data_IF_715946410002
#
_entry.id   IF_715946410002
#
_cell.length_a   1.000
_cell.length_b   1.000
_cell.length_c   1.000
_cell.angle_alpha   90.00
_cell.angle_beta   90.00
_cell.angle_gamma   90.00
#
_symmetry.space_group_name_H-M   'P 1'
#
loop_
_entity.id
_entity.type
_entity.pdbx_description
1 polymer ?
#
# COMPACT_ATOMS: atom_id res chain seq x y z
N UNK A 1 -4.55 0.25 6.10
CA UNK A 1 -4.42 0.15 7.63
C UNK A 1 -3.65 -1.06 7.32
N UNK A 2 -2.34 -0.89 8.26
CA UNK A 2 -2.07 -2.38 8.92
C UNK A 2 -2.52 -3.18 10.00
N UNK A 3 -3.03 -4.48 9.72
CA UNK A 3 -3.40 -5.37 10.71
C UNK A 3 -2.22 -6.25 10.94
N UNK A 4 -2.07 -6.04 12.58
CA UNK A 4 -1.34 -7.34 13.49
C UNK A 4 -2.47 -8.12 14.34
N UNK A 5 -2.20 -9.48 13.91
CA UNK A 5 -2.72 -10.30 15.21
C UNK A 5 -1.67 -11.00 15.62
N UNK A 6 -1.71 -10.35 17.17
CA UNK A 6 -1.14 -11.19 18.01
C UNK A 6 -1.26 -12.92 18.75
N UNK A 7 -2.98 -13.09 18.18
CA UNK A 7 -3.42 -14.38 18.36
C UNK A 7 -3.06 -15.08 17.51
N UNK A 8 -3.32 -14.69 16.08
CA UNK A 8 -2.77 -15.70 14.83
C UNK A 8 -1.15 -15.47 14.33
N UNK A 9 -0.56 -14.75 14.94
CA UNK A 9 0.84 -14.19 14.44
C UNK A 9 1.07 -14.23 13.42
N UNK A 10 0.32 -13.08 12.58
CA UNK A 10 0.49 -12.66 11.27
C UNK A 10 0.83 -10.75 11.44
N UNK A 11 0.88 -10.20 9.93
CA UNK A 11 1.21 -8.71 10.48
C UNK A 11 1.19 -8.38 8.26
N UNK A 12 -0.30 -8.19 7.88
CA UNK A 12 -0.32 -7.50 7.13
C UNK A 12 -0.03 -6.24 6.86
N UNK A 13 0.72 -5.81 5.70
CA UNK A 13 1.52 -4.89 5.34
C UNK A 13 0.89 -4.15 4.44
N UNK A 14 -0.27 -2.69 4.50
CA UNK A 14 -0.81 -2.37 3.64
C UNK A 14 -0.59 -1.95 2.64
N UNK A 15 -0.36 -2.06 1.36
CA UNK A 15 0.07 -1.65 0.20
C UNK A 15 -1.36 -0.75 -0.48
N UNK A 16 -0.89 0.71 -0.85
CA UNK A 16 -2.00 1.40 -1.37
C UNK A 16 -2.01 0.92 -2.61
N UNK A 17 -3.63 1.13 -2.79
CA UNK A 17 -3.93 0.77 -4.53
C UNK A 17 -3.93 -0.92 -5.43
N UNK A 18 -3.37 -1.76 -4.24
CA UNK A 18 -3.46 -2.95 -4.29
C UNK A 18 -4.50 -3.93 -3.16
N UNK A 19 -5.76 -3.22 -3.46
CA UNK A 19 -7.41 -3.96 -2.31
C UNK A 19 -7.23 -3.40 -1.48
N UNK A 20 -6.23 -2.98 -0.78
CA UNK A 20 -5.40 -2.90 0.50
C UNK A 20 -6.82 -2.21 1.49
N UNK A 21 -8.19 -1.30 1.07
CA UNK A 21 -9.15 -1.23 1.77
C UNK A 21 -10.03 -2.59 2.11
N UNK A 22 -10.24 -3.51 1.08
CA UNK A 22 -10.93 -4.53 0.78
C UNK A 22 -10.18 -5.81 1.73
N UNK A 23 -8.92 -5.74 2.07
CA UNK A 23 -8.43 -6.77 2.94
C UNK A 23 -8.34 -6.31 3.73
N UNK A 24 -7.99 -5.41 4.09
CA UNK A 24 -7.84 -4.23 5.87
C UNK A 24 -9.52 -4.64 6.42
N UNK A 25 -10.73 -4.38 5.72
CA UNK A 25 -11.82 -4.87 6.05
C UNK A 25 -12.03 -6.28 6.29
N UNK A 26 -11.82 -7.36 5.73
CA UNK A 26 -11.81 -8.72 5.92
C UNK A 26 -10.97 -8.98 7.17
N UNK A 27 -9.70 -8.25 7.39
CA UNK A 27 -9.14 -9.01 8.40
C UNK A 27 -9.15 -7.95 9.72
N UNK A 28 -9.94 -6.80 9.52
CA UNK A 28 -10.06 -6.20 10.67
C UNK A 28 -10.47 -6.63 12.18
N UNK A 29 -11.35 -8.32 12.23
CA UNK A 29 -11.56 -9.13 13.02
C UNK A 29 -10.55 -9.42 14.09
N UNK A 30 -9.51 -9.32 13.85
CA UNK A 30 -8.10 -10.02 13.88
C UNK A 30 -7.02 -8.90 14.62
N UNK A 31 -7.70 -7.63 14.28
CA UNK A 31 -6.48 -6.35 14.83
C UNK A 31 -6.74 -6.46 16.10
N UNK A 32 -5.47 -6.66 16.70
CA UNK A 32 -4.95 -6.66 17.80
C UNK A 32 -4.17 -5.68 18.43
N UNK A 33 -3.72 -4.55 17.21
CA UNK A 33 -2.64 -3.51 17.20
C UNK A 33 -3.22 -2.31 16.93
N UNK A 34 -4.37 -1.74 17.17
CA UNK A 34 -5.30 -1.03 16.95
C UNK A 34 -4.55 0.33 16.58
N UNK A 35 -3.44 0.61 17.94
CA UNK A 35 -2.45 2.10 18.00
C UNK A 35 -1.47 2.11 16.73
N UNK A 36 -1.21 1.04 15.68
CA UNK A 36 -0.36 1.11 15.40
C UNK A 36 -0.87 2.02 13.91
N UNK A 37 -2.12 1.82 14.02
CA UNK A 37 -2.74 3.19 13.14
C UNK A 37 -2.89 4.46 13.67
N UNK A 38 -3.05 4.63 14.84
CA UNK A 38 -2.54 6.08 15.44
C UNK A 38 -1.18 6.65 15.28
N UNK A 39 -0.08 5.88 14.85
CA UNK A 39 1.42 6.81 14.84
C UNK A 39 1.22 7.52 13.93
N UNK A 40 1.49 8.88 14.01
CA UNK A 40 2.20 9.86 13.69
C UNK A 40 3.47 9.94 13.23
N UNK A 41 4.11 9.65 12.27
CA UNK A 41 5.08 9.63 11.77
C UNK A 41 5.13 10.75 10.97
N UNK A 42 5.45 12.43 11.23
CA UNK A 42 5.57 13.38 10.83
C UNK A 42 5.97 13.30 9.37
N UNK A 43 5.36 13.38 8.22
CA UNK A 43 5.03 14.22 7.02
C UNK A 43 5.02 13.14 5.64
N UNK A 44 5.21 12.17 6.32
CA UNK A 44 5.54 10.83 4.99
C UNK A 44 3.98 9.68 4.75
N UNK A 45 3.74 9.70 5.77
CA UNK A 45 2.66 8.56 5.31
C UNK A 45 1.41 8.85 5.96
N UNK A 46 0.20 8.60 4.91
CA UNK A 46 -1.05 8.60 5.76
C UNK A 46 -1.44 7.00 6.38
N UNK A 47 -1.65 7.67 7.75
CA UNK A 47 -1.75 6.21 8.75
C UNK A 47 -2.14 5.53 8.42
N UNK A 48 -2.31 4.62 7.12
CA UNK A 48 -2.92 3.40 6.38
C UNK A 48 -1.78 2.95 5.56
N UNK A 49 -0.70 3.16 5.16
CA UNK A 49 -0.12 2.69 4.44
C UNK A 49 1.71 2.45 4.89
N UNK A 50 2.13 2.17 5.98
CA UNK A 50 3.21 2.26 6.60
C UNK A 50 3.86 0.86 6.08
N UNK A 51 5.44 1.49 5.70
CA UNK A 51 6.12 0.33 5.07
C UNK A 51 6.10 -0.51 5.94
N UNK A 52 6.57 -2.16 4.95
CA UNK A 52 7.82 -2.76 7.09
C UNK A 52 8.58 -2.61 7.36
N UNK A 53 9.85 -1.95 6.28
CA UNK A 53 10.61 -1.20 7.50
C UNK A 53 10.62 -0.20 8.71
N UNK A 54 9.32 0.34 8.57
CA UNK A 54 8.98 1.28 9.63
C UNK A 54 8.54 0.50 10.87
N UNK A 55 7.63 -1.13 10.58
CA UNK A 55 7.22 -1.89 11.22
C UNK A 55 7.57 -2.56 11.89
N UNK A 56 8.88 -2.93 11.47
CA UNK A 56 9.90 -3.30 12.26
C UNK A 56 10.31 -3.33 13.20
N UNK A 57 10.79 -2.09 13.75
CA UNK A 57 10.97 -1.14 14.71
C UNK A 57 10.29 -1.20 15.91
N UNK A 58 9.01 -0.86 15.36
CA UNK A 58 7.81 -1.09 16.15
C UNK A 58 7.26 -2.06 16.94
N UNK A 59 7.63 -3.25 15.72
CA UNK A 59 6.93 -4.21 16.06
C UNK A 59 7.95 -5.42 17.40
N UNK A 60 8.85 -4.48 16.75
CA UNK A 60 10.34 -5.44 17.36
C UNK A 60 10.58 -7.04 16.70
N UNK A 61 12.08 -6.70 16.48
CA UNK A 61 12.43 -7.84 15.16
C UNK A 61 12.35 -9.53 15.47
N UNK A 62 12.31 -9.60 17.09
CA UNK A 62 11.67 -10.80 17.28
C UNK A 62 10.42 -11.29 17.18
N UNK A 63 9.05 -10.34 17.33
CA UNK A 63 8.08 -10.62 16.81
C UNK A 63 7.88 -10.96 14.98
N UNK A 64 8.74 -9.85 14.18
CA UNK A 64 8.53 -9.93 13.06
C UNK A 64 8.98 -10.72 13.20
N UNK A 65 10.23 -11.64 13.22
CA UNK A 65 10.52 -13.08 12.36
C UNK A 65 9.47 -14.22 13.08
N UNK A 66 8.61 -14.25 14.08
CA UNK A 66 7.71 -15.64 14.68
C UNK A 66 6.53 -15.22 14.03
N UNK A 67 6.23 -13.78 13.25
CA UNK A 67 5.09 -13.27 12.20
C UNK A 67 5.20 -14.20 10.92
N UNK A 68 3.71 -14.27 10.20
CA UNK A 68 3.78 -14.66 8.91
C UNK A 68 3.52 -13.17 8.25
N UNK A 69 4.56 -12.14 7.97
CA UNK A 69 4.21 -10.84 6.88
C UNK A 69 3.84 -11.29 5.58
N UNK A 70 2.77 -10.44 5.23
CA UNK A 70 2.50 -10.38 4.06
C UNK A 70 2.01 -9.42 3.52
N UNK A 71 2.06 -8.85 2.43
CA UNK A 71 1.62 -7.69 1.49
C UNK A 71 0.93 -8.87 0.05
N UNK A 72 -0.20 -7.50 -0.39
CA UNK A 72 -0.48 -7.59 -1.52
C UNK A 72 0.07 -6.67 -2.69
N UNK A 73 0.50 -7.00 -3.67
CA UNK A 73 1.22 -6.51 -4.62
C UNK A 73 0.42 -6.30 -6.35
N UNK A 74 -0.19 -5.39 -7.06
CA UNK A 74 -0.60 -4.90 -8.40
C UNK A 74 -0.03 -5.16 -9.56
N UNK A 75 -0.04 -5.53 -10.66
CA UNK A 75 0.87 -5.05 -11.93
C UNK A 75 0.74 -4.23 -11.84
N UNK A 76 1.83 -3.53 -12.03
CA UNK A 76 2.38 -2.12 -11.93
C UNK A 76 1.72 -1.15 -13.00
N UNK A 77 1.18 -1.82 -14.19
CA UNK A 77 0.48 -0.62 -15.01
C UNK A 77 -0.81 -0.46 -14.43
N UNK A 78 -1.62 -1.40 -14.24
CA UNK A 78 -2.60 -1.75 -13.83
C UNK A 78 -2.54 -0.88 -12.01
N UNK A 79 -1.12 -0.93 -11.65
CA UNK A 79 -1.31 -0.05 -10.31
C UNK A 79 -1.31 1.36 -10.27
N UNK A 80 -0.09 1.40 -11.91
CA UNK A 80 -0.33 3.18 -12.21
C UNK A 80 -1.78 3.70 -12.88
N UNK A 81 -1.98 2.89 -13.38
CA UNK A 81 -3.79 3.72 -14.05
C UNK A 81 -4.88 3.78 -12.54
N UNK A 82 -4.92 2.70 -11.46
CA UNK A 82 -5.28 3.25 -10.15
C UNK A 82 -5.03 4.11 -9.80
N UNK A 83 -3.41 4.33 -9.36
CA UNK A 83 -2.94 5.66 -8.87
C UNK A 83 -3.59 6.70 -9.38
N UNK A 84 -3.08 7.19 -11.22
CA UNK A 84 -3.86 8.32 -11.52
C UNK A 84 -5.20 8.41 -11.61
N UNK A 85 -6.34 7.48 -11.62
CA UNK A 85 -7.78 7.15 -11.16
C UNK A 85 -7.96 8.14 -9.96
N UNK A 86 -7.29 7.42 -8.88
CA UNK A 86 -7.70 7.93 -7.25
C UNK A 86 -7.17 9.36 -7.53
N UNK A 87 -6.53 9.79 -8.16
CA UNK A 87 -5.69 11.22 -7.71
C UNK A 87 -6.65 12.44 -9.03
N UNK A 88 -7.30 11.90 -9.68
CA UNK A 88 -8.11 12.55 -10.47
C UNK A 88 -9.28 12.23 -10.24
N UNK A 89 -10.42 11.27 -9.52
CA UNK A 89 -11.40 11.59 -9.11
C UNK A 89 -11.66 11.51 -7.61
N UNK A 90 -10.50 11.65 -7.07
CA UNK A 90 -10.60 12.05 -5.19
C UNK A 90 -9.95 13.48 -5.48
N UNK A 91 -9.37 14.14 -5.65
CA UNK A 91 -8.29 15.02 -5.47
C UNK A 91 -8.85 16.68 -6.48
N UNK A 92 -9.49 16.16 -7.68
CA UNK A 92 -9.59 16.95 -8.53
C UNK A 92 -9.18 18.15 -8.61
N UNK A 93 -7.46 18.02 -8.64
CA UNK A 93 -6.47 18.66 -8.92
C UNK A 93 -6.11 19.20 -10.41
N UNK A 94 -6.87 18.20 -11.65
CA UNK A 94 -6.29 18.45 -12.60
C UNK A 94 -7.20 18.89 -13.47
N UNK A 95 -8.37 19.71 -12.84
CA UNK A 95 -9.73 19.90 -13.94
C UNK A 95 -9.75 18.97 -15.03
N UNK A 96 -9.95 17.92 -14.92
CA UNK A 96 -10.55 17.05 -15.82
C UNK A 96 -11.99 16.95 -15.71
N UNK A 97 -12.46 16.98 -17.41
CA UNK A 97 -13.89 15.64 -16.99
C UNK A 97 -13.82 14.53 -17.44
N UNK A 98 -14.16 13.64 -15.83
CA UNK A 98 -14.21 12.44 -15.22
C UNK A 98 -15.27 11.60 -16.00
N UNK A 99 -15.93 12.01 -16.90
CA UNK A 99 -17.23 11.69 -17.40
C UNK A 99 -16.92 11.37 -19.10
N UNK A 100 -16.16 12.48 -19.26
CA UNK A 100 -15.20 11.89 -20.45
C UNK A 100 -14.32 10.70 -20.86
N UNK A 101 -14.02 10.06 -22.05
CA UNK A 101 -13.11 9.13 -22.34
C UNK A 101 -11.65 9.43 -21.64
N UNK A 102 -10.64 9.25 -21.56
CA UNK A 102 -9.27 9.60 -20.99
C UNK A 102 -8.38 9.74 -22.77
N UNK A 103 -8.17 10.95 -22.75
CA UNK A 103 -7.24 11.13 -24.27
C UNK A 103 -5.99 10.92 -24.01
N UNK A 104 -4.83 10.71 -24.73
CA UNK A 104 -3.72 10.72 -24.85
C UNK A 104 -3.36 11.90 -23.90
N UNK A 105 -3.62 13.15 -24.17
CA UNK A 105 -2.89 14.35 -23.54
C UNK A 105 -3.45 14.33 -22.10
N UNK A 106 -4.37 13.49 -21.43
CA UNK A 106 -5.33 14.11 -20.27
C UNK A 106 -4.17 12.46 -19.53
N UNK A 107 -4.06 11.22 -20.41
CA UNK A 107 -2.86 10.32 -19.76
C UNK A 107 -1.33 11.25 -19.60
N UNK A 108 -0.87 11.96 -20.09
CA UNK A 108 0.34 12.75 -20.72
C UNK A 108 0.06 14.10 -18.67
N UNK A 109 -0.62 14.50 -18.79
CA UNK A 109 -1.57 15.42 -17.44
C UNK A 109 -1.32 14.47 -16.43
N UNK A 110 -2.28 13.37 -16.45
CA UNK A 110 -1.53 12.76 -14.73
C UNK A 110 -0.42 12.22 -14.94
N UNK A 111 0.25 11.85 -15.93
CA UNK A 111 1.71 11.01 -15.59
C UNK A 111 2.63 12.33 -15.21
N UNK A 112 2.59 13.55 -15.85
CA UNK A 112 3.11 14.68 -15.45
C UNK A 112 2.52 15.33 -13.73
N UNK A 113 1.41 15.05 -13.60
CA UNK A 113 1.35 15.15 -11.88
C UNK A 113 1.80 14.23 -10.96
N UNK A 114 1.77 12.78 -11.11
CA UNK A 114 2.73 12.34 -10.57
C UNK A 114 3.78 12.27 -10.66
N UNK A 115 4.87 12.37 -11.43
CA UNK A 115 5.69 13.12 -11.93
C UNK A 115 6.31 14.18 -10.72
N UNK A 116 5.34 15.18 -10.74
CA UNK A 116 5.69 16.17 -9.98
C UNK A 116 5.27 16.24 -8.38
N UNK A 117 3.90 15.33 -8.09
CA UNK A 117 3.91 14.40 -6.71
C UNK A 117 4.95 13.53 -6.34
N UNK A 118 5.37 12.62 -6.72
CA UNK A 118 6.97 12.33 -6.40
C UNK A 118 8.14 13.02 -6.19
N UNK A 119 8.36 13.88 -6.91
CA UNK A 119 9.38 14.67 -6.56
C UNK A 119 9.40 15.86 -5.48
N UNK A 120 7.82 16.39 -4.84
CA UNK A 120 7.64 16.62 -4.33
C UNK A 120 7.67 15.97 -2.75
N UNK A 121 6.90 14.80 -2.93
CA UNK A 121 6.61 13.46 -1.74
C UNK A 121 8.38 13.08 -1.87
N UNK A 122 9.51 13.46 -1.35
CA UNK A 122 10.93 12.27 -1.76
C UNK A 122 10.58 11.12 -1.00
N UNK A 123 9.76 10.48 -1.14
CA UNK A 123 9.45 9.30 -0.11
C UNK A 123 9.23 7.83 -0.70
N UNK A 124 10.47 7.26 -0.06
CA UNK A 124 10.94 6.09 -0.66
C UNK A 124 9.35 5.02 -0.85
N UNK A 125 8.24 5.24 -0.20
CA UNK A 125 6.79 4.86 0.11
C UNK A 125 5.78 4.81 -1.15
N UNK A 126 6.53 5.51 -2.23
CA UNK A 126 5.74 5.95 -3.09
C UNK A 126 5.69 4.77 -4.54
N UNK A 127 6.18 4.02 -3.98
CA UNK A 127 5.71 2.97 -4.90
C UNK A 127 5.37 1.54 -4.31
N UNK A 128 5.19 0.34 -5.06
CA UNK A 128 4.79 -1.21 -4.24
C UNK A 128 5.70 -1.67 -3.89
N UNK A 129 7.53 -1.30 -4.26
CA UNK A 129 8.55 -1.91 -3.50
C UNK A 129 8.67 -1.41 -2.20
N UNK A 130 9.30 -0.27 -1.90
CA UNK A 130 9.30 0.63 -1.10
C UNK A 130 8.65 0.15 0.23
N UNK A 131 7.47 -0.68 0.03
CA UNK A 131 6.60 -0.90 1.50
C UNK A 131 7.08 -2.39 1.29
N UNK A 132 7.80 -3.06 0.61
CA UNK A 132 7.89 -4.45 1.30
C UNK A 132 9.49 -4.52 0.99
N UNK A 133 10.16 -3.88 0.92
CA UNK A 133 11.36 -3.94 0.32
C UNK A 133 12.44 -3.16 1.77
N UNK A 134 13.79 -3.13 1.93
CA UNK A 134 14.56 -2.34 2.51
C UNK A 134 14.81 -1.88 1.42
N UNK A 135 16.13 -0.16 1.39
CA UNK A 135 16.90 0.26 0.64
C UNK A 135 17.74 -0.49 -0.84
N UNK A 136 18.23 -1.85 0.25
CA UNK A 136 18.94 -2.56 -0.73
C UNK A 136 18.37 -3.73 -1.69
N UNK A 137 16.79 -3.61 -1.67
CA UNK A 137 16.27 -4.32 -2.37
C UNK A 137 16.11 -5.85 -1.61
N UNK A 138 16.18 -5.99 -0.06
CA UNK A 138 15.63 -7.34 0.27
C UNK A 138 14.39 -7.18 0.38
N UNK A 139 13.66 -7.72 0.41
CA UNK A 139 12.04 -8.23 0.59
C UNK A 139 11.94 -8.50 2.27
N UNK A 140 11.32 -7.63 3.12
CA UNK A 140 10.90 -7.28 4.36
C UNK A 140 9.80 -8.29 4.78
N UNK A 141 8.80 -8.82 4.41
CA UNK A 141 7.72 -9.44 4.14
C UNK A 141 7.98 -11.21 4.04
N UNK A 142 7.22 -12.49 4.59
CA UNK A 142 7.74 -13.49 4.74
C UNK A 142 6.44 -13.81 2.99
N UNK A 143 5.81 -13.05 2.71
CA UNK A 143 4.87 -13.21 1.60
C UNK A 143 4.52 -12.34 0.68
N UNK A 144 4.91 -12.43 -0.84
CA UNK A 144 3.57 -11.44 -1.51
C UNK A 144 2.60 -12.09 -2.28
N UNK A 145 2.01 -12.21 -2.38
CA UNK A 145 0.53 -12.06 -3.20
C UNK A 145 0.49 -11.08 -4.21
N UNK A 146 -0.26 -11.94 -5.52
CA UNK A 146 -0.56 -10.85 -6.60
C UNK A 146 -2.47 -10.27 -6.35
N UNK A 147 -2.62 -9.14 -6.79
CA UNK A 147 -3.83 -9.16 -6.73
C UNK A 147 -4.90 -9.67 -7.44
N UNK A 148 -4.18 -9.90 -8.63
CA UNK A 148 -4.67 -10.88 -9.71
C UNK A 148 -5.23 -12.28 -9.86
N UNK A 149 -4.36 -12.61 -8.70
CA UNK A 149 -4.76 -14.00 -8.74
C UNK A 149 -5.39 -14.42 -7.10
N UNK A 150 -5.89 -13.41 -6.50
CA UNK A 150 -6.05 -12.88 -5.48
C UNK A 150 -7.59 -13.67 -4.87
N UNK A 151 -8.38 -13.78 -5.34
CA UNK A 151 -9.64 -14.13 -5.68
C UNK A 151 -9.40 -15.87 -5.38
N UNK A 152 -8.65 -16.25 -6.10
CA UNK A 152 -8.75 -17.95 -6.28
C UNK A 152 -7.75 -18.16 -5.04
N UNK A 153 -6.59 -17.37 -4.96
CA UNK A 153 -6.06 -17.64 -3.17
C UNK A 153 -6.51 -17.08 -1.82
N UNK A 154 -7.36 -17.16 -1.80
CA UNK A 154 -8.22 -16.23 -0.79
C UNK A 154 -8.47 -17.22 0.42
N UNK A 155 -9.00 -18.36 -0.27
CA UNK A 155 -9.67 -19.57 0.70
C UNK A 155 -8.50 -20.18 1.22
N UNK A 156 -7.23 -19.99 0.97
CA UNK A 156 -5.45 -20.73 1.37
C UNK A 156 -5.23 -19.50 2.89
N UNK A 157 -5.75 -18.34 2.97
CA UNK A 157 -5.38 -17.66 3.96
C UNK A 157 -6.39 -17.79 4.85
#
# INVERSE_FOLDING_TARGET
MVVVSERHKFVFVSNGKAASTSVEDALSQYQDRPDLNEHERAGYYTKRHMPAIDLIPILGAERWMHYTSFAIVREPFAWFLSQVSYNVFNKRDLNMDVTAPLMADDVAKCYDFLRKYRAQEASPSATQWAHVCDPDGQLLVSTLWRLEGLAVRWAQI
#
